data_IF_251256875909
#
_entry.id   IF_251256875909
#
_cell.length_a   1.000
_cell.length_b   1.000
_cell.length_c   1.000
_cell.angle_alpha   90.00
_cell.angle_beta   90.00
_cell.angle_gamma   90.00
#
_symmetry.space_group_name_H-M   'P 1'
#
loop_
_entity.id
_entity.type
_entity.pdbx_description
1 polymer ?
#
# COMPACT_ATOMS: atom_id res chain seq x y z
N UNK A 1 52.03 -11.52 23.02
CA UNK A 1 52.52 -12.47 23.52
C UNK A 1 52.09 -13.59 23.31
N UNK A 2 52.44 -15.01 22.92
CA UNK A 2 51.73 -15.87 22.71
C UNK A 2 50.66 -16.86 21.72
N UNK A 3 50.49 -16.80 20.94
CA UNK A 3 51.39 -17.75 19.80
C UNK A 3 50.57 -18.80 19.80
N UNK A 4 49.75 -19.48 19.13
CA UNK A 4 49.85 -21.10 18.66
C UNK A 4 49.72 -22.32 19.29
N UNK A 5 49.31 -22.97 19.35
CA UNK A 5 49.26 -24.86 18.42
C UNK A 5 48.08 -25.49 18.12
N UNK A 6 48.42 -25.79 17.18
CA UNK A 6 49.17 -27.08 16.02
C UNK A 6 48.67 -28.27 17.24
N UNK A 7 48.62 -29.91 16.71
CA UNK A 7 48.47 -29.88 15.16
C UNK A 7 48.13 -31.33 14.88
N UNK A 8 47.36 -31.93 13.43
CA UNK A 8 48.09 -33.27 13.26
C UNK A 8 47.93 -34.06 13.50
N UNK A 9 47.09 -35.59 13.49
CA UNK A 9 47.79 -36.78 13.17
C UNK A 9 47.38 -37.71 12.38
N UNK A 10 47.78 -37.90 11.48
CA UNK A 10 48.34 -38.62 9.85
C UNK A 10 48.06 -40.12 10.57
N UNK A 11 47.32 -40.85 9.73
CA UNK A 11 47.76 -42.65 8.97
C UNK A 11 48.17 -43.37 9.98
N UNK A 12 48.03 -44.37 9.16
CA UNK A 12 48.04 -45.58 9.16
C UNK A 12 47.17 -47.10 9.04
N UNK A 13 46.91 -47.39 7.96
CA UNK A 13 47.58 -48.45 6.93
C UNK A 13 47.05 -50.05 7.83
N UNK A 14 46.32 -50.62 7.12
CA UNK A 14 46.26 -51.89 7.23
C UNK A 14 45.53 -52.96 6.22
N UNK A 15 45.75 -53.23 5.20
CA UNK A 15 45.42 -54.10 4.11
C UNK A 15 45.37 -55.53 4.36
N UNK A 16 44.37 -56.40 4.52
CA UNK A 16 43.90 -57.81 4.45
C UNK A 16 43.27 -58.42 3.77
N UNK A 17 43.72 -58.73 2.28
CA UNK A 17 43.04 -59.58 1.60
C UNK A 17 42.07 -60.98 2.32
N UNK A 18 41.11 -61.41 1.76
CA UNK A 18 40.15 -62.48 2.30
C UNK A 18 39.21 -62.79 1.54
N UNK A 19 39.26 -63.53 0.30
CA UNK A 19 37.59 -63.91 -0.25
C UNK A 19 37.25 -64.91 0.49
N UNK A 20 35.58 -65.23 0.74
CA UNK A 20 34.92 -66.15 0.63
C UNK A 20 33.64 -65.74 0.48
N UNK A 21 33.00 -66.48 -0.74
CA UNK A 21 31.76 -66.40 -1.37
C UNK A 21 30.41 -67.51 -0.38
N UNK A 22 29.90 -66.87 -1.12
CA UNK A 22 28.15 -67.98 -0.69
C UNK A 22 27.03 -66.90 0.55
N UNK A 23 26.06 -66.91 0.22
CA UNK A 23 24.86 -67.62 -0.49
C UNK A 23 23.87 -66.66 0.82
N UNK A 24 22.93 -66.52 -0.16
CA UNK A 24 21.48 -66.26 -0.46
C UNK A 24 20.69 -65.80 1.18
N UNK A 25 20.26 -64.94 1.47
CA UNK A 25 18.27 -65.08 1.96
C UNK A 25 18.43 -63.50 2.35
N UNK A 26 17.21 -63.34 1.48
CA UNK A 26 16.26 -62.38 1.98
C UNK A 26 15.70 -61.64 2.73
N UNK A 27 15.24 -59.85 2.34
CA UNK A 27 14.34 -59.48 3.29
C UNK A 27 14.58 -58.92 4.27
N UNK A 28 14.88 -57.88 3.68
CA UNK A 28 13.72 -56.44 4.48
C UNK A 28 13.78 -55.19 3.70
N UNK A 29 12.67 -55.42 3.18
CA UNK A 29 11.89 -53.77 2.68
C UNK A 29 11.35 -53.08 3.45
N UNK A 30 12.07 -52.46 3.75
CA UNK A 30 12.08 -51.29 5.00
C UNK A 30 11.74 -50.16 4.03
N UNK A 31 10.16 -49.62 3.97
CA UNK A 31 9.44 -48.68 2.94
C UNK A 31 10.50 -47.22 3.84
N UNK A 32 11.22 -46.87 2.86
CA UNK A 32 11.33 -46.02 2.86
C UNK A 32 10.55 -44.77 2.34
N UNK A 33 9.52 -44.60 3.40
CA UNK A 33 8.53 -43.63 3.38
C UNK A 33 9.24 -42.40 3.53
N UNK A 34 10.03 -41.76 2.75
CA UNK A 34 9.25 -40.09 2.28
C UNK A 34 9.99 -40.00 0.88
N UNK A 35 9.26 -40.38 -0.33
CA UNK A 35 9.71 -39.27 -1.89
C UNK A 35 8.75 -38.70 -1.78
N UNK A 36 8.27 -37.22 -1.00
CA UNK A 36 7.92 -36.66 -1.36
C UNK A 36 8.78 -35.83 -2.96
N UNK A 37 8.06 -36.02 -3.71
CA UNK A 37 8.23 -35.37 -5.27
C UNK A 37 8.74 -34.11 -5.35
N UNK A 38 10.33 -33.77 -4.98
CA UNK A 38 10.24 -32.57 -5.16
C UNK A 38 9.95 -31.43 -6.24
N UNK A 39 9.14 -31.93 -6.95
CA UNK A 39 8.59 -30.93 -7.93
C UNK A 39 6.81 -31.07 -7.09
N UNK A 40 6.71 -31.25 -6.54
CA UNK A 40 5.18 -30.72 -5.54
C UNK A 40 5.02 -29.66 -4.51
N UNK A 41 6.25 -29.57 -4.08
CA UNK A 41 6.61 -27.92 -3.57
C UNK A 41 5.88 -26.70 -4.24
N UNK A 42 5.37 -25.97 -3.39
CA UNK A 42 4.89 -24.90 -4.43
C UNK A 42 5.91 -24.01 -3.78
N UNK A 43 6.31 -23.12 -5.33
CA UNK A 43 7.59 -22.61 -5.14
C UNK A 43 7.29 -21.11 -4.54
N UNK A 44 8.63 -21.32 -3.35
CA UNK A 44 8.63 -20.06 -2.75
C UNK A 44 7.87 -19.15 -2.82
N UNK A 45 7.27 -18.11 -2.19
CA UNK A 45 7.06 -17.34 -1.92
C UNK A 45 8.37 -15.74 -1.92
N UNK A 46 9.12 -15.05 -3.39
CA UNK A 46 9.39 -14.22 -3.41
C UNK A 46 9.46 -12.67 -2.91
N UNK A 47 10.07 -12.81 -1.46
CA UNK A 47 9.26 -11.53 -1.07
C UNK A 47 10.65 -10.30 -0.91
N UNK A 48 10.22 -9.18 -0.75
CA UNK A 48 11.08 -7.79 -0.88
C UNK A 48 10.69 -6.91 0.66
N UNK A 49 11.61 -6.64 1.18
CA UNK A 49 11.52 -5.32 2.11
C UNK A 49 11.93 -4.04 1.28
N UNK A 50 11.05 -3.39 1.00
CA UNK A 50 11.43 -2.12 0.42
C UNK A 50 11.86 -1.11 1.60
N UNK A 51 11.45 -1.20 2.47
CA UNK A 51 11.30 -0.39 3.82
C UNK A 51 10.37 0.69 4.31
N UNK A 52 10.69 1.07 5.54
CA UNK A 52 9.78 2.00 6.40
C UNK A 52 9.99 3.51 6.11
N UNK A 53 9.24 4.47 5.72
CA UNK A 53 9.38 5.65 5.42
C UNK A 53 8.96 6.32 7.05
N UNK A 54 9.92 7.30 7.51
CA UNK A 54 11.51 7.85 7.20
C UNK A 54 12.38 6.95 7.43
N UNK A 55 13.79 7.08 6.73
CA UNK A 55 14.61 6.13 6.60
C UNK A 55 15.18 6.62 8.16
N UNK A 56 14.89 6.14 9.19
CA UNK A 56 15.41 6.23 10.75
C UNK A 56 16.21 4.62 11.47
N UNK A 57 16.79 4.80 12.33
CA UNK A 57 17.73 4.10 12.61
C UNK A 57 16.47 2.79 13.54
N UNK A 58 15.44 3.76 14.21
CA UNK A 58 14.50 2.72 14.64
C UNK A 58 13.46 1.79 13.22
N UNK A 59 13.40 2.74 12.46
CA UNK A 59 12.64 2.01 11.45
C UNK A 59 13.40 1.01 10.42
N UNK A 60 15.15 1.03 10.49
CA UNK A 60 15.61 -0.20 10.00
C UNK A 60 15.82 -1.05 10.90
N UNK A 61 15.91 -1.13 12.30
CA UNK A 61 15.97 -2.32 13.43
C UNK A 61 14.22 -2.88 13.26
N UNK A 62 13.56 -2.28 13.04
CA UNK A 62 11.79 -2.80 12.54
C UNK A 62 12.17 -3.34 11.21
N UNK A 63 12.59 -2.86 10.24
CA UNK A 63 13.10 -4.11 9.09
C UNK A 63 13.61 -5.18 8.77
N UNK A 64 14.60 -5.36 10.03
CA UNK A 64 15.67 -6.11 10.26
C UNK A 64 14.86 -7.27 11.01
N UNK A 65 14.17 -6.94 11.77
CA UNK A 65 13.18 -7.94 12.84
C UNK A 65 12.15 -8.31 11.69
N UNK A 66 11.19 -8.21 10.81
CA UNK A 66 10.62 -8.18 10.14
C UNK A 66 11.26 -9.23 8.90
N UNK A 67 12.55 -8.78 8.58
CA UNK A 67 13.34 -10.06 7.57
C UNK A 67 13.27 -11.19 8.25
N UNK A 68 14.27 -11.39 9.80
CA UNK A 68 14.00 -12.18 10.24
C UNK A 68 13.02 -12.85 10.60
N UNK A 69 11.58 -12.41 10.97
CA UNK A 69 10.48 -12.82 11.10
C UNK A 69 9.82 -13.82 9.98
N UNK A 70 10.22 -12.83 8.28
CA UNK A 70 9.84 -13.71 7.19
C UNK A 70 10.90 -14.77 7.13
N UNK A 71 12.44 -14.32 7.34
CA UNK A 71 13.17 -15.62 6.65
C UNK A 71 12.92 -17.07 7.87
N UNK A 72 12.10 -17.18 8.61
CA UNK A 72 11.86 -17.98 9.61
C UNK A 72 10.50 -18.75 8.83
N UNK A 73 9.32 -18.13 8.51
CA UNK A 73 8.67 -18.94 7.29
C UNK A 73 9.30 -20.08 5.94
N UNK A 74 9.12 -20.88 6.25
CA UNK A 74 10.07 -21.67 5.23
C UNK A 74 9.39 -21.74 3.92
N UNK A 75 7.59 -20.96 3.35
CA UNK A 75 7.33 -21.03 2.22
C UNK A 75 7.64 -19.53 1.62
N UNK A 76 8.70 -18.72 2.00
CA UNK A 76 8.85 -17.65 1.65
C UNK A 76 10.77 -17.19 1.63
N UNK A 77 11.04 -16.66 0.00
CA UNK A 77 12.11 -16.86 -0.28
C UNK A 77 12.36 -15.00 -0.10
N UNK A 78 13.02 -14.33 1.13
CA UNK A 78 13.53 -13.32 1.16
C UNK A 78 14.20 -12.42 0.05
N UNK A 79 14.37 -12.07 -0.37
CA UNK A 79 15.04 -10.96 -1.70
C UNK A 79 16.43 -10.19 -1.13
N UNK A 80 18.06 -10.34 -1.06
CA UNK A 80 19.02 -9.87 -0.55
C UNK A 80 18.50 -8.71 -0.28
N UNK A 81 18.66 -7.90 0.45
CA UNK A 81 18.59 -6.11 0.74
C UNK A 81 19.29 -5.05 -0.49
N UNK A 82 20.75 -5.60 -0.59
CA UNK A 82 21.02 -5.16 -1.98
C UNK A 82 21.10 -5.17 -2.77
N UNK A 83 20.22 -6.48 -3.36
CA UNK A 83 19.60 -6.40 -4.89
C UNK A 83 18.42 -5.71 -4.74
N UNK A 84 17.60 -5.32 -3.64
CA UNK A 84 16.51 -3.84 -3.48
C UNK A 84 17.01 -2.77 -3.41
N UNK A 85 17.94 -2.97 -3.00
CA UNK A 85 18.52 -1.30 -3.25
C UNK A 85 19.28 -1.11 -4.69
N UNK A 86 19.96 -2.08 -5.06
CA UNK A 86 20.11 -1.47 -6.46
C UNK A 86 18.89 -1.54 -7.29
N UNK A 87 17.71 -2.07 -7.41
CA UNK A 87 16.68 -1.64 -7.74
C UNK A 87 16.00 -0.83 -7.35
N UNK A 88 15.70 0.15 -6.84
CA UNK A 88 15.33 1.18 -5.88
C UNK A 88 16.31 2.08 -6.93
N UNK A 89 17.46 2.17 -6.63
CA UNK A 89 18.74 3.35 -7.26
C UNK A 89 18.20 3.41 -8.89
N UNK A 90 18.22 2.08 -9.34
CA UNK A 90 18.18 1.60 -10.76
C UNK A 90 16.80 2.75 -11.75
N UNK A 91 15.63 2.45 -10.52
CA UNK A 91 14.53 2.93 -11.14
C UNK A 91 14.31 4.45 -10.56
N UNK A 92 14.79 4.92 -9.92
CA UNK A 92 14.72 6.12 -9.34
C UNK A 92 13.83 6.42 -8.06
N UNK A 93 13.37 5.39 -7.33
CA UNK A 93 12.61 5.29 -6.70
C UNK A 93 12.65 6.28 -5.72
N UNK A 94 11.75 7.54 -5.35
CA UNK A 94 11.95 8.43 -3.84
C UNK A 94 11.50 8.40 -2.57
N UNK A 95 11.06 7.44 -2.19
CA UNK A 95 10.48 6.55 -1.15
C UNK A 95 9.30 6.62 -0.54
N UNK A 96 8.37 7.18 -1.87
CA UNK A 96 6.96 7.51 -1.95
C UNK A 96 6.22 6.24 -1.68
N UNK A 97 5.45 6.08 -0.42
CA UNK A 97 4.47 5.25 -0.28
C UNK A 97 3.06 5.40 -1.39
N UNK A 98 3.29 6.44 -1.14
CA UNK A 98 1.84 6.43 -2.58
C UNK A 98 1.68 6.34 -4.24
N UNK A 99 1.89 5.34 -4.05
CA UNK A 99 2.46 4.43 -6.01
C UNK A 99 1.35 3.95 -6.28
N UNK A 100 0.68 4.46 -7.95
CA UNK A 100 0.31 3.96 -8.74
C UNK A 100 0.73 2.80 -8.92
N UNK A 101 -0.92 1.87 -9.47
CA UNK A 101 0.10 0.24 -9.98
C UNK A 101 1.03 0.30 -10.80
N UNK A 102 0.88 1.04 -11.61
CA UNK A 102 2.10 0.91 -12.87
C UNK A 102 3.55 1.07 -12.04
N UNK A 103 3.63 2.21 -11.45
CA UNK A 103 5.15 2.57 -10.46
C UNK A 103 5.20 1.05 -9.40
N UNK A 104 4.11 0.85 -8.72
CA UNK A 104 4.57 -0.62 -8.26
C UNK A 104 5.09 -2.03 -8.75
N UNK A 105 4.30 -1.96 -9.81
CA UNK A 105 4.52 -2.78 -10.93
C UNK A 105 5.97 -3.27 -11.29
N UNK A 106 6.42 -1.64 -11.81
CA UNK A 106 7.74 -1.43 -12.53
C UNK A 106 8.50 -1.85 -11.38
N UNK A 107 8.28 -1.02 -9.60
CA UNK A 107 9.46 -1.73 -8.65
C UNK A 107 9.45 -3.39 -8.75
N UNK A 108 8.25 -4.00 -8.38
CA UNK A 108 8.48 -5.40 -8.38
C UNK A 108 8.93 -6.24 -9.34
N UNK A 109 8.84 -5.45 -10.56
CA UNK A 109 9.82 -6.14 -11.56
C UNK A 109 11.05 -6.02 -11.60
N UNK A 110 11.50 -4.79 -11.06
CA UNK A 110 12.56 -4.37 -11.16
C UNK A 110 13.58 -5.23 -9.99
N UNK A 111 12.96 -5.46 -8.80
CA UNK A 111 13.66 -5.67 -7.51
C UNK A 111 13.56 -7.67 -8.04
N UNK A 112 12.33 -7.81 -8.91
CA UNK A 112 11.93 -9.67 -9.35
C UNK A 112 11.70 -10.32 -8.28
N UNK A 113 10.63 -9.86 -7.33
CA UNK A 113 10.29 -10.19 -6.40
C UNK A 113 8.37 -10.61 -6.39
N UNK A 114 7.66 -11.65 -5.97
CA UNK A 114 6.19 -11.90 -6.26
C UNK A 114 5.65 -10.81 -5.17
N UNK A 115 5.81 -10.49 -3.99
CA UNK A 115 5.30 -9.49 -3.01
C UNK A 115 6.85 -8.62 -2.30
N UNK A 116 6.22 -7.15 -2.62
CA UNK A 116 7.20 -6.31 -1.45
C UNK A 116 6.34 -5.87 -0.77
N UNK A 117 7.04 -5.50 1.18
CA UNK A 117 6.58 -5.01 1.65
C UNK A 117 7.23 -4.01 1.70
N UNK A 118 6.37 -2.41 1.72
CA UNK A 118 6.37 -0.90 1.85
C UNK A 118 5.51 -0.61 3.73
N UNK A 119 6.32 0.80 3.59
CA UNK A 119 5.50 1.29 5.13
C UNK A 119 5.93 2.52 5.69
N UNK A 120 5.06 2.99 6.24
CA UNK A 120 5.21 4.33 7.33
C UNK A 120 5.55 3.85 8.45
N UNK A 121 6.45 4.34 9.12
CA UNK A 121 6.67 4.00 10.88
C UNK A 121 7.04 5.32 11.44
N UNK A 122 6.34 5.81 12.50
CA UNK A 122 6.82 7.44 13.37
C UNK A 122 6.31 6.98 14.63
N UNK A 123 7.53 7.82 15.45
CA UNK A 123 6.87 7.72 16.74
C UNK A 123 7.07 9.29 17.41
N UNK A 124 5.71 9.61 17.82
CA UNK A 124 5.50 11.16 18.15
C UNK A 124 4.86 11.02 19.93
N UNK A 125 5.19 12.12 20.00
CA UNK A 125 5.08 12.39 21.76
C UNK A 125 3.40 13.47 21.30
N UNK A 126 2.53 12.57 21.83
CA UNK A 126 1.35 12.98 22.09
C UNK A 126 0.81 14.02 23.53
N UNK A 127 0.05 14.85 23.40
CA UNK A 127 -0.58 15.44 24.63
C UNK A 127 -2.32 15.18 24.53
N UNK A 128 -2.61 14.85 25.40
CA UNK A 128 -4.05 14.85 25.40
C UNK A 128 -4.36 16.17 26.72
N UNK A 129 -3.83 16.36 27.09
CA UNK A 129 -4.13 17.81 28.14
C UNK A 129 -2.47 18.35 28.60
N UNK A 130 -2.85 19.51 29.30
CA UNK A 130 -1.45 20.24 29.49
C UNK A 130 -0.17 19.97 30.35
N UNK A 131 -0.81 18.45 31.13
CA UNK A 131 -0.05 17.80 32.37
C UNK A 131 -0.01 16.09 31.48
N UNK A 132 -0.31 15.93 30.30
CA UNK A 132 -0.67 14.36 30.50
C UNK A 132 0.11 14.05 28.89
N UNK A 133 1.52 13.80 29.00
CA UNK A 133 2.16 13.56 27.66
C UNK A 133 2.41 12.30 27.56
N UNK A 134 2.07 11.39 26.03
CA UNK A 134 2.06 10.18 26.41
C UNK A 134 3.54 9.66 24.99
N UNK A 135 4.42 8.92 24.81
CA UNK A 135 4.73 8.91 23.56
C UNK A 135 3.74 7.51 22.54
N UNK A 136 3.50 7.59 21.42
CA UNK A 136 2.91 7.03 20.46
C UNK A 136 3.81 6.48 18.95
N UNK A 137 3.87 4.98 18.99
CA UNK A 137 4.92 5.14 17.83
C UNK A 137 3.70 4.08 17.23
N UNK A 138 3.64 4.27 15.85
CA UNK A 138 2.74 3.91 14.77
C UNK A 138 3.65 3.16 13.45
N UNK A 139 3.20 2.17 13.09
CA UNK A 139 2.96 1.60 11.62
C UNK A 139 2.38 1.46 10.96
N UNK A 140 2.27 1.68 9.43
CA UNK A 140 1.34 1.37 8.43
C UNK A 140 2.03 0.40 7.16
N UNK A 141 1.77 -0.59 7.86
CA UNK A 141 2.25 -2.04 6.84
C UNK A 141 1.99 -2.58 5.55
N UNK A 142 2.33 -2.40 4.24
CA UNK A 142 1.96 -2.22 3.30
C UNK A 142 2.01 -3.64 2.14
N UNK A 143 1.34 -4.16 2.29
CA UNK A 143 1.88 -5.39 1.34
C UNK A 143 1.39 -5.40 0.27
N UNK A 144 2.51 -5.52 -1.14
CA UNK A 144 1.95 -5.47 -2.57
C UNK A 144 2.34 -6.26 -3.45
N UNK A 145 1.44 -6.76 -4.22
CA UNK A 145 1.78 -7.74 -5.17
C UNK A 145 2.64 -7.25 -6.18
N UNK A 146 3.91 -7.63 -6.32
CA UNK A 146 5.10 -7.08 -7.33
C UNK A 146 4.57 -7.40 -9.12
N UNK A 147 3.76 -8.06 -9.36
CA UNK A 147 3.12 -8.48 -10.90
C UNK A 147 2.45 -7.68 -10.71
N UNK A 148 1.02 -7.45 -10.07
CA UNK A 148 0.27 -6.45 -10.39
C UNK A 148 0.35 -4.68 -10.09
N UNK A 149 0.79 -4.59 -9.03
CA UNK A 149 1.43 -3.42 -8.38
C UNK A 149 -0.09 -3.17 -7.87
N UNK A 150 -0.80 -4.21 -6.97
CA UNK A 150 -2.09 -3.77 -6.26
C UNK A 150 -1.61 -4.20 -5.10
N UNK A 151 -1.77 -3.06 -4.51
CA UNK A 151 -1.88 -3.12 -2.87
C UNK A 151 -2.92 -4.30 -2.55
N UNK A 152 -2.12 -5.54 -1.93
CA UNK A 152 -3.22 -6.53 -1.54
C UNK A 152 -3.36 -6.76 0.01
N UNK A 153 -2.99 -5.69 0.91
CA UNK A 153 -2.58 -5.86 2.29
C UNK A 153 -2.05 -4.66 2.93
N UNK A 154 -2.87 -4.39 4.17
CA UNK A 154 -2.67 -3.29 4.53
C UNK A 154 -2.58 -3.48 6.00
N UNK A 155 -1.74 -3.49 6.87
CA UNK A 155 -2.21 -3.00 8.58
C UNK A 155 -1.77 -1.93 9.32
N UNK A 156 -2.66 -1.18 9.67
CA UNK A 156 -2.13 -0.30 10.78
C UNK A 156 -1.52 -0.58 12.60
N UNK A 157 -0.82 -0.33 12.67
CA UNK A 157 -0.77 -0.62 14.38
C UNK A 157 -0.04 0.61 14.87
N UNK A 158 -0.81 0.84 15.88
CA UNK A 158 0.02 2.00 17.09
C UNK A 158 -0.19 1.42 18.43
N UNK A 159 0.88 1.80 19.46
CA UNK A 159 1.34 1.71 20.20
C UNK A 159 1.72 2.53 20.97
N UNK A 160 1.19 2.96 22.80
CA UNK A 160 1.47 3.92 23.32
C UNK A 160 2.44 3.52 24.44
N UNK A 161 3.13 4.25 24.82
CA UNK A 161 3.87 3.95 25.99
C UNK A 161 4.69 5.06 26.84
N UNK A 162 5.23 4.93 28.11
CA UNK A 162 5.74 5.96 29.01
C UNK A 162 6.98 6.56 27.98
N UNK A 163 7.66 5.62 26.97
CA UNK A 163 9.14 6.31 26.56
C UNK A 163 9.00 5.89 25.24
N UNK A 164 9.27 6.18 24.30
CA UNK A 164 10.06 6.37 22.62
C UNK A 164 10.08 5.11 22.20
N UNK A 165 11.03 4.18 23.18
CA UNK A 165 11.94 3.04 23.26
C UNK A 165 11.08 2.33 23.48
N UNK A 166 10.38 2.09 24.39
CA UNK A 166 9.24 1.37 24.42
C UNK A 166 7.72 0.88 23.71
N UNK A 167 7.82 2.00 23.49
CA UNK A 167 6.33 2.25 21.91
C UNK A 167 6.75 1.29 21.13
N UNK A 168 8.08 1.77 20.39
CA UNK A 168 8.91 1.37 19.40
C UNK A 168 9.06 -0.24 19.52
N UNK A 169 9.76 -0.24 20.55
CA UNK A 169 9.48 -2.12 20.54
C UNK A 169 8.49 -3.07 21.14
N UNK A 170 7.33 -2.32 21.44
CA UNK A 170 5.96 -2.93 21.38
C UNK A 170 5.08 -3.00 20.11
N UNK A 171 5.72 -2.64 19.26
CA UNK A 171 5.11 -2.05 18.03
C UNK A 171 6.34 -3.12 16.93
N UNK A 172 7.35 -3.35 16.87
CA UNK A 172 8.07 -4.44 16.35
C UNK A 172 8.22 -5.64 17.01
N UNK A 173 7.69 -5.80 17.98
CA UNK A 173 7.33 -7.12 18.53
C UNK A 173 5.93 -7.53 17.97
N UNK A 174 4.90 -6.87 17.74
CA UNK A 174 3.57 -6.64 17.20
C UNK A 174 3.73 -6.98 16.08
N UNK A 175 4.37 -6.43 15.28
CA UNK A 175 4.81 -6.55 13.52
C UNK A 175 5.12 -8.02 13.40
N UNK A 176 5.88 -8.44 14.56
CA UNK A 176 6.74 -9.74 14.36
C UNK A 176 5.77 -11.13 14.48
N UNK A 177 4.80 -10.25 15.62
CA UNK A 177 3.58 -11.37 15.49
C UNK A 177 2.14 -11.70 14.36
N UNK A 178 2.83 -10.68 14.15
CA UNK A 178 1.24 -10.34 12.73
C UNK A 178 1.88 -11.28 11.22
N UNK A 179 3.60 -11.31 11.08
CA UNK A 179 4.28 -11.80 10.13
C UNK A 179 3.81 -12.94 9.46
N UNK A 180 3.24 -13.82 10.23
CA UNK A 180 2.77 -15.12 9.77
C UNK A 180 1.45 -15.03 8.82
N UNK A 181 0.37 -13.69 9.24
CA UNK A 181 -0.58 -13.43 8.47
C UNK A 181 -0.46 -12.82 7.28
N UNK A 182 0.51 -11.79 7.29
CA UNK A 182 0.89 -11.33 6.60
C UNK A 182 1.55 -12.38 5.11
N UNK A 183 2.13 -13.37 5.45
CA UNK A 183 2.38 -14.36 4.42
C UNK A 183 1.26 -15.39 4.11
N UNK A 184 0.13 -15.66 4.92
CA UNK A 184 -1.24 -16.47 4.82
C UNK A 184 -1.63 -15.52 3.23
N UNK A 185 -1.50 -13.95 3.83
CA UNK A 185 -2.42 -13.14 2.79
C UNK A 185 -1.85 -13.25 1.49
N UNK A 186 -0.09 -13.41 1.57
CA UNK A 186 0.32 -13.33 0.35
C UNK A 186 -0.06 -14.05 -0.63
N UNK A 187 0.21 -15.74 -0.01
CA UNK A 187 -0.37 -16.88 -0.64
C UNK A 187 -1.55 -17.19 -1.05
N UNK A 188 -3.07 -16.32 -0.17
CA UNK A 188 -4.36 -16.46 -0.80
C UNK A 188 -4.24 -15.49 -1.88
N UNK A 189 -3.46 -14.47 -1.96
CA UNK A 189 -3.84 -13.93 -3.46
C UNK A 189 -3.10 -14.63 -4.60
N UNK A 190 -1.98 -15.27 -4.19
CA UNK A 190 -1.02 -16.03 -5.22
C UNK A 190 -2.14 -17.23 -5.84
N UNK A 191 -2.67 -17.66 -4.99
CA UNK A 191 -3.73 -18.75 -5.05
C UNK A 191 -4.78 -18.37 -6.14
N UNK A 192 -5.58 -17.11 -5.70
CA UNK A 192 -6.60 -16.80 -6.00
C UNK A 192 -6.34 -16.30 -7.57
N UNK A 193 -5.15 -15.78 -7.74
CA UNK A 193 -3.93 -15.13 -9.13
C UNK A 193 -4.13 -16.60 -10.02
N UNK A 194 -3.97 -17.88 -9.79
CA UNK A 194 -3.87 -18.55 -10.52
C UNK A 194 -5.56 -19.54 -10.77
N UNK A 195 -6.44 -19.10 -10.72
CA UNK A 195 -7.48 -19.36 -10.72
C UNK A 195 -8.09 -18.60 -11.90
N UNK A 196 -8.68 -19.43 -12.63
CA UNK A 196 -9.08 -18.76 -14.46
C UNK A 196 -10.48 -17.82 -13.86
N UNK A 197 -11.35 -18.27 -13.47
CA UNK A 197 -12.20 -17.08 -12.81
C UNK A 197 -11.56 -15.64 -12.23
N UNK A 198 -10.43 -15.68 -11.88
CA UNK A 198 -9.85 -14.24 -11.42
C UNK A 198 -9.62 -13.15 -12.52
N UNK A 199 -9.48 -13.44 -13.61
CA UNK A 199 -9.27 -12.93 -14.92
C UNK A 199 -10.94 -11.76 -15.42
N UNK A 200 -11.84 -12.17 -14.79
CA UNK A 200 -13.18 -11.76 -14.81
C UNK A 200 -13.72 -10.56 -13.92
N UNK A 201 -12.79 -10.63 -12.85
CA UNK A 201 -13.95 -10.27 -11.79
C UNK A 201 -13.33 -8.33 -11.82
N UNK A 202 -12.22 -7.89 -12.77
CA UNK A 202 -12.23 -6.68 -13.22
C UNK A 202 -13.18 -5.90 -13.77
N UNK A 203 -14.62 -7.21 -14.41
CA UNK A 203 -15.71 -6.86 -14.87
C UNK A 203 -16.98 -7.23 -14.04
N UNK A 204 -16.48 -7.30 -12.77
CA UNK A 204 -18.16 -8.23 -12.58
C UNK A 204 -19.06 -7.01 -11.82
N UNK A 205 -20.33 -7.16 -13.21
CA UNK A 205 -21.19 -6.69 -13.38
C UNK A 205 -21.47 -6.34 -15.03
N UNK A 206 -20.43 -6.55 -15.34
CA UNK A 206 -20.95 -6.24 -16.62
C UNK A 206 -21.31 -7.35 -17.58
N UNK A 207 -22.09 -7.61 -18.18
CA UNK A 207 -22.86 -8.90 -19.26
C UNK A 207 -21.70 -8.48 -20.29
N UNK A 208 -21.58 -9.86 -21.13
CA UNK A 208 -21.35 -10.28 -21.92
C UNK A 208 -21.67 -9.08 -23.57
N UNK A 209 -22.74 -8.48 -23.38
CA UNK A 209 -23.31 -7.57 -24.23
C UNK A 209 -22.98 -5.64 -23.96
N UNK A 210 -21.78 -5.41 -22.15
CA UNK A 210 -22.18 -3.71 -22.05
C UNK A 210 -20.50 -2.96 -22.64
N UNK A 211 -20.65 -2.80 -23.85
CA UNK A 211 -19.38 -1.96 -24.24
C UNK A 211 -19.66 -0.79 -23.40
N UNK A 212 -18.33 -0.93 -23.18
CA UNK A 212 -17.29 0.65 -21.64
C UNK A 212 -16.86 1.23 -22.52
N UNK A 213 -16.91 2.17 -22.91
CA UNK A 213 -16.26 3.76 -23.77
C UNK A 213 -14.98 3.91 -22.85
N UNK A 214 -13.67 4.59 -23.06
CA UNK A 214 -13.20 5.40 -22.21
C UNK A 214 -13.84 6.44 -22.53
N UNK A 215 -13.89 7.63 -21.73
CA UNK A 215 -14.07 8.99 -21.94
C UNK A 215 -13.00 9.47 -22.69
N UNK A 216 -13.47 10.06 -23.73
CA UNK A 216 -12.05 10.50 -24.92
C UNK A 216 -11.03 12.35 -24.04
N UNK A 217 -10.12 12.17 -24.49
CA UNK A 217 -9.60 13.06 -24.17
C UNK A 217 -9.90 14.27 -24.92
N UNK A 218 -10.22 15.75 -24.24
CA UNK A 218 -10.19 16.65 -24.77
C UNK A 218 -9.74 16.99 -26.72
N UNK A 219 -10.45 17.45 -27.19
CA UNK A 219 -9.62 17.33 -29.43
C UNK A 219 -9.82 16.25 -29.20
N UNK A 220 -9.99 15.02 -28.97
CA UNK A 220 -10.02 13.78 -29.61
C UNK A 220 -11.00 13.68 -30.78
N UNK A 221 -11.12 13.03 -31.82
CA UNK A 221 -12.03 13.14 -33.32
C UNK A 221 -13.72 12.27 -33.04
N UNK A 222 -13.26 10.65 -31.67
CA UNK A 222 -13.80 10.67 -30.78
C UNK A 222 -15.12 11.24 -29.82
N UNK A 223 -14.75 12.90 -29.58
CA UNK A 223 -15.67 13.30 -28.82
C UNK A 223 -16.34 14.04 -29.25
N UNK A 224 -16.66 13.83 -30.70
CA UNK A 224 -18.09 14.00 -31.54
C UNK A 224 -19.14 13.32 -31.14
N UNK A 225 -20.11 14.16 -30.83
CA UNK A 225 -21.50 13.27 -30.61
C UNK A 225 -21.47 13.30 -28.72
N UNK A 226 -19.78 13.00 -28.39
CA UNK A 226 -20.23 12.44 -27.03
C UNK A 226 -19.85 13.91 -26.36
N UNK A 227 -21.04 13.62 -24.71
CA UNK A 227 -21.02 14.02 -23.72
C UNK A 227 -20.51 13.29 -22.40
N UNK A 228 -20.01 13.91 -22.06
CA UNK A 228 -19.85 12.91 -20.43
C UNK A 228 -20.27 13.15 -19.27
N UNK A 229 -20.41 12.23 -18.14
CA UNK A 229 -20.77 11.89 -16.96
C UNK A 229 -21.70 13.53 -16.50
N UNK A 230 -22.33 13.95 -16.57
CA UNK A 230 -22.67 15.27 -15.17
C UNK A 230 -22.71 14.73 -14.10
N UNK A 231 -22.01 14.87 -13.17
CA UNK A 231 -22.27 14.72 -11.38
C UNK A 231 -23.45 15.86 -10.62
N UNK A 232 -24.12 15.07 -10.16
CA UNK A 232 -25.47 15.65 -9.37
C UNK A 232 -24.93 16.15 -8.30
N UNK A 233 -24.19 15.11 -7.78
CA UNK A 233 -23.31 15.75 -6.20
C UNK A 233 -21.86 15.09 -5.90
N UNK A 234 -21.54 16.22 -5.52
CA UNK A 234 -19.83 16.07 -4.78
C UNK A 234 -19.66 15.37 -3.70
N UNK A 235 -19.11 13.84 -3.40
CA UNK A 235 -19.23 13.58 -2.19
C UNK A 235 -17.33 13.67 -2.48
N UNK A 236 -17.28 14.14 -0.52
CA UNK A 236 -16.21 14.35 -0.27
C UNK A 236 -15.69 12.92 0.41
N UNK A 237 -14.87 12.04 0.06
CA UNK A 237 -14.13 10.91 0.97
C UNK A 237 -13.90 11.42 2.55
N UNK A 238 -14.15 10.55 3.35
CA UNK A 238 -13.61 10.64 4.87
C UNK A 238 -12.11 10.86 5.30
N UNK A 239 -11.56 11.30 5.45
CA UNK A 239 -10.52 11.48 6.20
C UNK A 239 -10.14 10.78 7.21
N UNK A 240 -9.74 9.21 7.03
CA UNK A 240 -9.30 7.93 7.97
C UNK A 240 -8.83 8.01 9.62
N UNK A 241 -9.12 7.95 10.02
CA UNK A 241 -8.44 7.85 11.67
C UNK A 241 -6.67 7.55 11.30
N UNK A 242 -6.84 6.14 10.83
CA UNK A 242 -5.47 5.74 10.66
C UNK A 242 -4.34 6.84 10.01
N UNK A 243 -5.46 7.93 8.59
CA UNK A 243 -4.12 8.44 8.19
C UNK A 243 -4.21 9.84 8.88
N UNK A 244 -5.22 10.14 9.59
CA UNK A 244 -4.99 11.28 10.60
C UNK A 244 -3.92 10.78 11.94
N UNK A 245 -3.80 9.90 12.49
CA UNK A 245 -2.63 9.80 13.18
C UNK A 245 -1.84 9.66 12.66
N UNK A 246 -1.52 9.10 11.20
CA UNK A 246 0.15 8.86 10.62
C UNK A 246 0.07 10.27 9.68
N UNK A 247 -0.88 11.54 9.58
CA UNK A 247 -0.41 12.70 8.86
C UNK A 247 -0.30 12.26 7.45
N UNK A 248 -1.07 11.36 6.93
CA UNK A 248 -1.43 11.07 5.34
C UNK A 248 -1.18 12.22 4.35
N UNK A 249 -0.46 12.91 3.66
CA UNK A 249 -0.78 13.19 2.66
C UNK A 249 -0.87 12.43 1.28
N UNK A 250 -1.56 12.29 0.99
CA UNK A 250 -1.57 11.25 -0.55
C UNK A 250 -2.72 11.66 -1.47
N UNK A 251 -2.44 10.89 -2.49
CA UNK A 251 -3.73 10.55 -3.51
C UNK A 251 -4.31 9.58 -3.93
N UNK A 252 -5.33 9.65 -3.85
CA UNK A 252 -5.92 8.43 -4.42
C UNK A 252 -6.57 8.19 -5.93
N UNK A 253 -6.59 7.43 -6.93
CA UNK A 253 -6.59 7.18 -8.24
C UNK A 253 -7.49 6.33 -8.65
N UNK A 254 -8.90 6.31 -8.80
CA UNK A 254 -9.89 4.88 -9.22
C UNK A 254 -10.25 4.93 -10.63
N UNK A 255 -9.78 4.00 -10.89
CA UNK A 255 -11.28 3.83 -12.85
C UNK A 255 -12.34 3.33 -12.14
N UNK A 256 -13.66 4.18 -12.60
CA UNK A 256 -14.56 3.95 -12.32
C UNK A 256 -15.39 3.82 -13.87
N UNK A 257 -16.26 2.88 -13.37
CA UNK A 257 -17.20 2.68 -14.79
C UNK A 257 -18.67 3.29 -14.38
N UNK A 258 -19.11 3.97 -15.06
CA UNK A 258 -19.98 4.70 -15.04
C UNK A 258 -21.65 4.23 -15.78
N UNK A 259 -22.22 3.48 -15.56
CA UNK A 259 -23.35 2.59 -16.29
C UNK A 259 -24.35 3.62 -17.06
N UNK A 260 -25.03 3.47 -18.06
CA UNK A 260 -26.12 3.85 -18.88
C UNK A 260 -27.82 3.88 -18.07
N UNK A 261 -27.37 2.99 -17.10
CA UNK A 261 -28.62 3.46 -16.28
C UNK A 261 -28.47 3.99 -14.91
N UNK A 262 -27.34 5.07 -14.68
CA UNK A 262 -26.83 6.04 -13.82
C UNK A 262 -26.66 5.29 -12.25
N UNK A 263 -25.90 4.03 -12.29
CA UNK A 263 -24.90 3.19 -11.36
C UNK A 263 -23.81 3.41 -11.55
N UNK A 264 -23.09 3.81 -10.23
CA UNK A 264 -21.67 3.16 -10.51
C UNK A 264 -21.65 1.56 -10.47
N UNK A 265 -20.65 0.88 -11.28
CA UNK A 265 -20.48 -0.08 -11.92
C UNK A 265 -18.99 -0.09 -10.93
N UNK A 266 -18.15 -1.12 -11.62
CA UNK A 266 -16.64 -1.42 -11.91
C UNK A 266 -15.52 -0.52 -10.93
N UNK A 267 -14.99 -0.33 -9.92
CA UNK A 267 -14.17 0.50 -9.12
C UNK A 267 -12.79 -0.32 -9.02
N UNK A 268 -11.81 0.56 -9.83
CA UNK A 268 -10.08 -0.20 -9.78
C UNK A 268 -9.69 0.74 -9.37
N UNK A 269 -8.95 1.16 -7.97
CA UNK A 269 -7.85 1.68 -7.24
C UNK A 269 -6.84 1.80 -8.36
N UNK A 270 -6.29 2.41 -9.05
CA UNK A 270 -5.16 2.92 -9.77
C UNK A 270 -3.85 3.35 -9.16
N UNK A 271 -4.26 3.93 -7.94
CA UNK A 271 -3.33 4.79 -7.53
C UNK A 271 -3.51 4.45 -5.89
N UNK A 272 -3.30 4.35 -5.25
CA UNK A 272 -3.18 3.49 -3.65
C UNK A 272 -2.82 4.16 -2.45
N UNK A 273 -3.13 4.34 -1.47
CA UNK A 273 -2.92 5.42 -0.59
C UNK A 273 -2.59 4.43 0.99
N UNK A 274 -3.02 3.29 1.24
CA UNK A 274 -3.24 2.95 2.55
C UNK A 274 -4.11 3.69 3.46
N UNK A 275 -3.92 3.73 4.81
CA UNK A 275 -4.16 4.06 5.79
C UNK A 275 -6.03 4.50 5.54
N UNK A 276 -7.14 3.74 5.39
CA UNK A 276 -8.38 3.58 5.15
C UNK A 276 -8.62 4.61 3.90
N UNK A 277 -7.69 5.25 3.69
CA UNK A 277 -8.32 6.30 2.36
C UNK A 277 -8.54 5.41 1.15
N UNK A 278 -8.34 4.68 0.94
CA UNK A 278 -8.74 3.74 -0.65
C UNK A 278 -9.66 3.47 -0.36
N UNK A 279 -10.60 2.73 0.97
CA UNK A 279 -11.73 2.29 1.58
C UNK A 279 -13.12 3.58 1.17
N UNK A 280 -12.15 4.79 1.87
CA UNK A 280 -12.95 6.15 2.08
C UNK A 280 -13.30 6.44 0.75
N UNK A 281 -12.53 6.54 -0.26
CA UNK A 281 -12.15 6.89 -1.43
C UNK A 281 -13.61 6.23 -2.56
N UNK A 282 -13.23 4.68 -2.10
CA UNK A 282 -14.34 4.08 -2.89
C UNK A 282 -16.07 3.99 -2.00
N UNK A 283 -16.13 4.26 -0.73
CA UNK A 283 -17.21 4.50 -0.38
C UNK A 283 -17.38 6.03 -0.94
N UNK A 284 -17.02 6.68 -1.10
CA UNK A 284 -17.76 8.04 -1.89
C UNK A 284 -17.79 8.19 -3.30
N UNK A 285 -17.08 7.28 -3.83
CA UNK A 285 -17.48 6.98 -5.50
C UNK A 285 -18.92 6.43 -5.60
N UNK A 286 -19.10 4.91 -4.81
CA UNK A 286 -20.33 4.78 -5.14
C UNK A 286 -21.43 5.18 -4.44
N UNK A 287 -21.34 6.39 -3.38
CA UNK A 287 -22.42 7.93 -3.59
C UNK A 287 -22.28 8.11 -4.72
N UNK A 288 -21.78 8.45 -5.20
CA UNK A 288 -22.19 9.91 -7.03
C UNK A 288 -23.26 9.56 -7.28
N UNK A 289 -24.15 10.41 -7.55
CA UNK A 289 -24.92 10.85 -8.34
C UNK A 289 -24.94 11.74 -9.28
N UNK A 290 -25.05 10.57 -10.76
CA UNK A 290 -24.63 11.19 -12.14
C UNK A 290 -26.08 11.05 -12.90
N UNK A 291 -25.59 12.21 -14.05
CA UNK A 291 -26.57 11.69 -15.47
C UNK A 291 -25.47 11.08 -16.07
N UNK A 292 -26.00 10.02 -16.52
CA UNK A 292 -25.10 9.21 -17.67
C UNK A 292 -24.63 9.71 -18.71
N UNK A 293 -23.49 9.53 -19.38
CA UNK A 293 -22.99 9.79 -20.40
C UNK A 293 -23.59 9.37 -21.92
N UNK A 294 -23.66 10.39 -22.77
CA UNK A 294 -24.32 10.18 -23.68
C UNK A 294 -23.49 10.23 -24.94
N UNK A 295 -23.62 9.37 -25.81
CA UNK A 295 -23.54 9.49 -27.98
C UNK A 295 -24.43 9.74 -28.74
N UNK A 296 -24.15 10.80 -29.33
CA UNK A 296 -25.63 10.89 -30.25
C UNK A 296 -26.69 10.76 -29.28
N UNK A 297 -27.01 11.30 -28.50
CA UNK A 297 -28.31 10.98 -27.58
C UNK A 297 -28.50 10.12 -26.60
N UNK A 298 -27.82 8.85 -26.76
CA UNK A 298 -28.20 7.27 -26.76
C UNK A 298 -27.25 7.60 -25.61
N UNK A 299 -27.89 6.80 -24.20
CA UNK A 299 -26.76 6.50 -23.03
C UNK A 299 -25.80 5.77 -23.26
N UNK A 300 -24.38 5.60 -23.10
CA UNK A 300 -23.70 4.74 -22.75
C UNK A 300 -23.07 4.22 -21.38
N UNK A 301 -22.43 3.18 -21.30
CA UNK A 301 -21.31 2.69 -20.27
C UNK A 301 -19.92 3.80 -20.52
N UNK A 302 -19.26 4.15 -19.66
CA UNK A 302 -17.96 5.01 -19.61
C UNK A 302 -17.31 4.45 -18.52
N UNK A 303 -15.84 4.26 -18.80
CA UNK A 303 -14.97 4.34 -17.74
C UNK A 303 -14.07 5.84 -18.01
N UNK A 304 -13.94 6.19 -16.35
CA UNK A 304 -13.20 7.40 -16.18
C UNK A 304 -12.24 8.03 -14.87
N UNK A 305 -11.81 8.68 -14.80
CA UNK A 305 -10.83 8.45 -14.10
C UNK A 305 -11.22 9.32 -12.52
N UNK A 306 -11.10 8.99 -11.36
CA UNK A 306 -11.75 9.93 -10.38
C UNK A 306 -10.20 9.90 -9.52
N UNK A 307 -9.99 11.34 -9.32
CA UNK A 307 -8.65 11.41 -8.25
C UNK A 307 -9.01 12.12 -6.88
N UNK A 308 -8.63 11.80 -5.45
CA UNK A 308 -9.26 12.13 -4.72
C UNK A 308 -7.74 12.45 -4.08
N UNK A 309 -7.53 13.90 -3.40
CA UNK A 309 -6.22 14.74 -2.75
C UNK A 309 -6.71 14.56 -1.63
N UNK A 310 -6.13 13.43 -0.57
CA UNK A 310 -5.76 13.61 0.99
C UNK A 310 -4.71 14.82 1.08
N UNK A 311 -5.08 15.85 2.32
CA UNK A 311 -3.84 16.36 3.51
C UNK A 311 -4.60 16.61 4.71
N UNK A 312 -4.15 16.57 5.04
CA UNK A 312 -4.54 16.91 6.90
C UNK A 312 -4.97 18.44 6.80
N UNK A 313 -6.29 18.86 7.43
CA UNK A 313 -6.63 20.48 7.47
C UNK A 313 -5.98 21.00 8.49
N UNK A 314 -5.11 21.44 8.91
CA UNK A 314 -4.24 22.01 9.82
C UNK A 314 -5.63 22.72 10.43
N UNK A 315 -6.60 22.60 11.80
CA UNK A 315 -7.26 23.45 12.50
C UNK A 315 -6.60 24.70 12.66
N UNK A 316 -7.15 25.93 12.31
CA UNK A 316 -6.36 27.00 12.31
C UNK A 316 -6.46 26.98 14.17
N UNK A 317 -5.04 27.21 14.72
CA UNK A 317 -4.93 27.03 16.09
C UNK A 317 -6.05 27.92 17.00
N UNK A 318 -6.58 27.47 17.46
CA UNK A 318 -7.49 27.84 18.42
C UNK A 318 -8.20 29.50 17.90
N UNK A 319 -9.55 29.34 17.77
CA UNK A 319 -10.30 30.48 18.20
C UNK A 319 -10.52 30.51 19.49
N UNK A 320 -9.68 31.23 20.22
CA UNK A 320 -9.51 31.83 21.67
C UNK A 320 -10.54 33.01 21.05
N UNK A 321 -12.06 32.06 21.90
CA UNK A 321 -12.95 32.59 21.89
C UNK A 321 -12.72 33.78 23.00
N UNK A 322 -12.62 35.18 21.79
CA UNK A 322 -12.65 36.20 22.85
C UNK A 322 -13.82 36.98 23.30
N UNK A 323 -13.84 37.21 24.19
CA UNK A 323 -15.28 37.53 25.20
C UNK A 323 -16.40 38.35 24.35
N UNK A 324 -17.12 38.04 23.62
CA UNK A 324 -18.02 38.92 22.97
C UNK A 324 -18.07 40.88 23.24
N UNK A 325 -17.11 41.40 22.67
CA UNK A 325 -17.01 42.74 22.85
C UNK A 325 -18.16 43.21 21.97
N UNK A 326 -19.37 43.94 23.01
CA UNK A 326 -20.17 44.72 22.05
C UNK A 326 -19.81 45.96 21.12
N UNK A 327 -20.28 45.54 19.73
CA UNK A 327 -19.88 46.06 18.78
C UNK A 327 -19.95 47.48 19.14
N UNK A 328 -18.91 48.48 18.60
CA UNK A 328 -19.06 50.37 19.01
C UNK A 328 -20.03 50.72 17.78
N UNK A 329 -21.34 51.49 18.80
CA UNK A 329 -22.07 52.15 17.61
C UNK A 329 -21.23 53.19 16.51
N UNK A 330 -21.68 52.35 15.15
CA UNK A 330 -21.64 53.76 14.17
C UNK A 330 -22.08 54.63 13.93
N UNK A 331 -20.78 55.35 13.67
CA UNK A 331 -21.13 57.20 13.31
C UNK A 331 -21.68 56.60 11.56
N UNK A 332 -22.95 57.25 12.22
CA UNK A 332 -23.52 57.68 10.34
C UNK A 332 -22.90 58.24 9.04
N UNK A 333 -21.97 57.66 8.24
CA UNK A 333 -20.98 58.21 7.53
C UNK A 333 -22.35 58.49 6.22
N UNK A 334 -22.29 59.88 6.49
CA UNK A 334 -23.00 60.74 5.18
C UNK A 334 -22.05 60.82 4.18
N UNK A 335 -23.08 59.63 2.92
CA UNK A 335 -22.55 59.18 1.48
C UNK A 335 -22.33 60.29 0.54
N UNK A 336 -22.63 61.63 0.84
CA UNK A 336 -22.64 62.71 -0.08
C UNK A 336 -21.49 63.59 0.05
N UNK A 337 -20.37 63.09 0.10
CA UNK A 337 -19.08 63.81 0.10
C UNK A 337 -18.09 62.56 -1.20
N UNK A 338 -18.76 61.25 -1.64
CA UNK A 338 -17.63 60.64 -2.15
C UNK A 338 -17.95 60.45 -4.24
N UNK A 339 -18.67 61.87 -4.61
CA UNK A 339 -18.79 62.04 -5.91
C UNK A 339 -18.17 63.61 -6.17
N UNK A 340 -17.21 63.62 -6.48
CA UNK A 340 -16.68 65.03 -7.21
C UNK A 340 -15.82 64.88 -8.46
N UNK A 341 -16.56 64.87 -9.13
CA UNK A 341 -16.11 64.56 -10.80
C UNK A 341 -14.86 65.57 -11.47
N UNK A 342 -13.74 65.08 -11.01
CA UNK A 342 -12.54 66.17 -11.56
C UNK A 342 -12.76 66.00 -13.31
N UNK A 343 -12.97 66.89 -14.24
CA UNK A 343 -13.30 67.12 -15.19
C UNK A 343 -11.57 68.45 -15.31
N UNK A 344 -10.59 67.88 -16.53
CA UNK A 344 -9.72 68.52 -16.79
C UNK A 344 -9.81 68.30 -18.10
N UNK A 345 -10.00 69.48 -18.86
CA UNK A 345 -9.82 69.95 -20.58
C UNK A 345 -8.51 70.67 -20.56
N UNK A 346 -8.23 70.86 -22.02
CA UNK A 346 -7.13 70.33 -22.42
C UNK A 346 -5.77 70.34 -22.31
#
# INVERSE_FOLDING_TARGET
>A
MIRNLFLTLMVLMGLVIGDRFSTLSSVAETASADGADPALQPPLLRVAIVGFAPATAANKAGELSLAEALSRDARVALIDPSIVQSALVGIGYDGSINMSKDEARKLGAAIGCDFFVVGKAEALTRSERENDSHEEAYTGVMIVDGRTGALTGFDFISDKASTRESALQALIKTVEARTAGYVDRMIQVRAQARTPQSRGSAGAGLTAGDLVEDVPGEGSPRSTGFKAPEFINRVKPEYATEAEIADITATVEAMVVFRSNGEVGAIEITRWAGFGLDESSERAIRQLKFKPATRDGNAINVRALIRYNFRRIAEPAGKLEQPASKPPDKPERDLRQLFKPTYRRP
#
